data_IF_744916516146
#
_entry.id   IF_744916516146
#
_cell.length_a   1.000
_cell.length_b   1.000
_cell.length_c   1.000
_cell.angle_alpha   90.00
_cell.angle_beta   90.00
_cell.angle_gamma   90.00
#
_symmetry.space_group_name_H-M   'P 1'
#
loop_
_entity.id
_entity.type
_entity.pdbx_description
1 polymer ?
#
# COMPACT_ATOMS: atom_id res chain seq x y z
N UNK A 1 -27.87 -12.90 -13.67
CA UNK A 1 -27.06 -11.93 -13.60
C UNK A 1 -27.78 -10.26 -14.58
N UNK A 2 -27.45 -8.66 -13.13
CA UNK A 2 -27.64 -7.80 -13.78
C UNK A 2 -26.43 -6.76 -14.61
N UNK A 3 -27.27 -6.12 -15.51
CA UNK A 3 -26.01 -5.09 -15.77
C UNK A 3 -25.10 -4.45 -14.62
N UNK A 4 -26.26 -3.34 -13.55
CA UNK A 4 -25.78 -2.56 -12.39
C UNK A 4 -25.18 -3.75 -11.51
N UNK A 5 -25.45 -4.44 -11.00
CA UNK A 5 -24.61 -5.75 -10.28
C UNK A 5 -23.35 -5.72 -10.24
N UNK A 6 -23.23 -6.06 -11.85
CA UNK A 6 -21.80 -6.18 -12.24
C UNK A 6 -20.99 -5.10 -12.05
N UNK A 7 -21.13 -3.65 -12.39
CA UNK A 7 -20.53 -2.34 -12.10
C UNK A 7 -20.36 -2.19 -10.74
N UNK A 8 -21.36 -2.39 -10.06
CA UNK A 8 -21.37 -1.92 -8.29
C UNK A 8 -19.65 -3.26 -8.07
N UNK A 9 -19.77 -4.23 -8.55
CA UNK A 9 -19.00 -5.39 -8.06
C UNK A 9 -18.06 -4.96 -8.36
N UNK A 10 -17.47 -5.06 -9.49
CA UNK A 10 -16.65 -5.28 -10.07
C UNK A 10 -15.65 -3.41 -10.27
N UNK A 11 -16.09 -2.80 -9.37
CA UNK A 11 -16.39 -1.48 -9.44
C UNK A 11 -15.38 -0.53 -10.40
N UNK A 12 -16.76 -0.32 -11.94
CA UNK A 12 -15.86 -0.32 -13.14
C UNK A 12 -16.25 1.26 -13.61
N UNK A 13 -16.91 1.49 -12.69
CA UNK A 13 -16.86 3.22 -12.95
C UNK A 13 -14.96 4.02 -12.59
N UNK A 14 -14.48 3.34 -13.12
CA UNK A 14 -13.03 4.20 -12.53
C UNK A 14 -12.22 4.13 -14.28
N UNK A 15 -11.49 5.22 -14.08
CA UNK A 15 -10.34 5.57 -14.93
C UNK A 15 -9.71 4.45 -14.91
N UNK A 16 -9.14 4.09 -16.35
CA UNK A 16 -7.85 2.99 -16.30
C UNK A 16 -7.76 2.05 -17.35
N UNK A 17 -9.03 2.07 -18.23
CA UNK A 17 -9.15 1.30 -19.43
C UNK A 17 -8.22 0.96 -20.09
N UNK A 18 -7.15 2.17 -20.61
CA UNK A 18 -5.65 1.93 -21.69
C UNK A 18 -5.00 0.81 -21.52
N UNK A 19 -5.01 0.62 -20.16
CA UNK A 19 -4.08 -0.19 -19.94
C UNK A 19 -4.27 -1.99 -20.39
N UNK A 20 -5.76 -2.07 -20.25
CA UNK A 20 -6.04 -3.03 -21.25
C UNK A 20 -6.01 -3.20 -22.84
N UNK A 21 -5.93 -2.15 -23.31
CA UNK A 21 -6.29 -1.81 -24.83
C UNK A 21 -5.23 -2.94 -25.59
N UNK A 22 -3.98 -2.50 -25.12
CA UNK A 22 -2.84 -3.73 -25.96
C UNK A 22 -2.58 -4.96 -24.90
N UNK A 23 -2.00 -5.64 -26.28
CA UNK A 23 -2.20 -7.43 -25.46
C UNK A 23 -2.66 -7.73 -24.85
N UNK A 24 -4.21 -7.84 -24.57
CA UNK A 24 -5.27 -8.49 -24.07
C UNK A 24 -5.72 -7.94 -22.79
N UNK A 25 -7.26 -8.83 -22.33
CA UNK A 25 -7.85 -7.68 -21.58
C UNK A 25 -7.76 -8.70 -20.23
N UNK A 26 -7.23 -10.18 -19.98
CA UNK A 26 -7.41 -11.01 -19.16
C UNK A 26 -6.11 -11.19 -18.57
N UNK A 27 -5.57 -12.32 -18.09
CA UNK A 27 -4.15 -13.08 -17.77
C UNK A 27 -3.44 -12.43 -17.04
N UNK A 28 -3.83 -10.72 -16.07
CA UNK A 28 -2.74 -9.64 -15.91
C UNK A 28 -3.04 -9.70 -14.40
N UNK A 29 -2.29 -9.13 -13.92
CA UNK A 29 -2.16 -8.69 -12.90
C UNK A 29 -2.66 -6.79 -12.48
N UNK A 30 -4.15 -6.84 -11.76
CA UNK A 30 -4.43 -5.51 -11.42
C UNK A 30 -5.91 -5.16 -12.07
N UNK A 31 -6.33 -5.67 -12.90
CA UNK A 31 -7.99 -5.64 -13.19
C UNK A 31 -8.80 -6.41 -12.28
N UNK A 32 -9.92 -6.34 -11.97
CA UNK A 32 -10.56 -6.10 -10.92
C UNK A 32 -11.27 -7.76 -11.08
N UNK A 33 -11.80 -8.01 -12.23
CA UNK A 33 -11.49 -9.39 -12.60
C UNK A 33 -11.35 -10.48 -13.01
N UNK A 34 -9.91 -9.96 -12.60
CA UNK A 34 -8.73 -10.96 -12.42
C UNK A 34 -8.58 -11.66 -10.84
N UNK A 35 -9.38 -11.15 -10.02
CA UNK A 35 -9.10 -11.59 -8.52
C UNK A 35 -10.43 -12.53 -8.66
N UNK A 36 -9.40 -13.69 -7.42
CA UNK A 36 -10.28 -14.91 -7.42
C UNK A 36 -10.77 -14.90 -5.61
N UNK A 37 -11.23 -13.89 -5.34
CA UNK A 37 -11.72 -13.23 -3.38
C UNK A 37 -12.77 -14.30 -3.32
N UNK A 38 -13.73 -15.23 -4.68
CA UNK A 38 -14.61 -15.85 -3.98
C UNK A 38 -14.17 -17.07 -4.39
N UNK A 39 -12.82 -17.51 -4.23
CA UNK A 39 -12.74 -18.71 -4.50
C UNK A 39 -13.22 -19.72 -3.07
N UNK A 40 -12.52 -19.33 -2.12
CA UNK A 40 -13.23 -19.96 -0.86
C UNK A 40 -15.02 -20.62 -0.49
N UNK A 41 -15.57 -19.16 -1.20
CA UNK A 41 -16.92 -18.94 -1.30
C UNK A 41 -17.45 -20.28 -2.08
N UNK A 42 -17.04 -20.54 -3.01
CA UNK A 42 -17.24 -21.55 -4.23
C UNK A 42 -17.51 -22.72 -3.63
N UNK A 43 -16.01 -22.87 -3.10
CA UNK A 43 -15.59 -23.96 -2.26
C UNK A 43 -16.39 -24.58 -1.13
N UNK A 44 -16.99 -23.71 -0.28
CA UNK A 44 -18.06 -24.03 0.76
C UNK A 44 -19.30 -24.18 0.47
N UNK A 45 -19.50 -23.36 -0.79
CA UNK A 45 -20.92 -23.91 -1.85
C UNK A 45 -20.80 -24.95 -2.12
N UNK A 46 -20.10 -25.97 -2.60
CA UNK A 46 -19.91 -26.95 -3.20
C UNK A 46 -20.16 -28.17 -2.26
N UNK A 47 -19.97 -27.44 -0.91
CA UNK A 47 -19.71 -28.64 0.38
C UNK A 47 -18.52 -29.33 0.58
N UNK A 48 -17.35 -28.69 -0.53
CA UNK A 48 -16.28 -29.15 -0.25
C UNK A 48 -15.46 -29.02 1.25
N UNK A 49 -15.77 -30.15 2.26
CA UNK A 49 -14.91 -30.20 3.53
C UNK A 49 -13.57 -30.65 3.19
N UNK A 50 -12.83 -29.44 2.56
CA UNK A 50 -11.15 -29.94 2.27
C UNK A 50 -10.64 -28.40 2.94
N UNK A 51 -10.22 -28.87 3.66
CA UNK A 51 -9.38 -28.41 5.17
C UNK A 51 -8.04 -27.84 4.74
N UNK A 52 -7.81 -27.54 3.66
CA UNK A 52 -6.43 -26.87 2.68
C UNK A 52 -6.21 -25.63 3.89
N UNK A 53 -5.46 -26.27 4.97
CA UNK A 53 -4.34 -25.58 5.31
C UNK A 53 -3.18 -25.19 4.59
N UNK A 54 -3.12 -24.17 4.13
CA UNK A 54 -1.56 -23.65 3.27
C UNK A 54 -1.71 -21.84 4.43
N UNK A 55 -0.34 -21.94 4.99
CA UNK A 55 0.39 -21.20 4.88
C UNK A 55 1.30 -20.15 4.31
N UNK A 56 0.15 -18.45 4.23
CA UNK A 56 1.48 -18.10 3.89
C UNK A 56 1.96 -17.40 5.46
N UNK A 57 2.94 -17.81 5.64
CA UNK A 57 3.81 -17.57 6.61
C UNK A 57 4.30 -16.08 6.30
N UNK A 58 3.66 -15.26 7.86
CA UNK A 58 4.36 -14.17 7.73
C UNK A 58 5.20 -14.26 8.44
N UNK A 59 6.29 -13.73 7.58
CA UNK A 59 7.27 -12.68 8.04
C UNK A 59 7.23 -11.74 8.66
N UNK A 60 7.21 -11.66 9.76
CA UNK A 60 7.54 -10.71 10.82
C UNK A 60 8.84 -10.84 11.23
N UNK A 61 9.26 -9.95 10.07
CA UNK A 61 10.70 -9.66 9.98
C UNK A 61 10.86 -8.00 10.96
N UNK A 62 11.02 -8.11 12.52
CA UNK A 62 11.29 -6.91 13.25
C UNK A 62 12.18 -6.42 13.03
N UNK A 63 12.40 -5.01 12.39
CA UNK A 63 13.14 -4.57 12.67
C UNK A 63 13.03 -3.19 13.05
N UNK A 64 13.44 -3.38 14.83
CA UNK A 64 13.00 -2.57 15.47
C UNK A 64 14.71 -1.45 15.07
N UNK A 65 14.05 0.05 14.39
CA UNK A 65 15.45 1.02 14.33
C UNK A 65 13.98 2.00 15.20
N UNK A 66 14.74 2.35 16.50
CA UNK A 66 14.47 3.53 17.22
C UNK A 66 14.50 4.54 16.80
N UNK A 67 13.81 5.51 17.32
CA UNK A 67 13.74 7.99 16.73
C UNK A 67 15.42 7.32 17.05
N UNK A 68 15.79 7.96 16.27
CA UNK A 68 17.03 9.00 16.38
C UNK A 68 16.20 10.46 16.52
N UNK A 69 15.92 10.81 18.28
CA UNK A 69 16.04 12.10 18.26
C UNK A 69 17.48 12.73 18.53
N UNK A 70 17.54 13.39 17.50
CA UNK A 70 18.95 14.10 18.20
C UNK A 70 18.48 15.33 18.92
N UNK A 71 18.89 15.51 20.11
CA UNK A 71 18.81 16.45 21.30
C UNK A 71 19.21 17.40 20.83
N UNK A 72 18.93 18.51 20.85
CA UNK A 72 19.66 20.05 21.00
C UNK A 72 21.18 19.57 22.11
N UNK A 73 22.36 19.99 21.52
CA UNK A 73 22.61 20.19 22.32
C UNK A 73 23.16 21.52 22.58
N UNK A 74 22.59 23.01 23.71
CA UNK A 74 22.88 23.75 24.04
C UNK A 74 24.73 23.88 24.58
N UNK A 75 25.92 24.42 24.33
CA UNK A 75 27.10 24.37 24.56
C UNK A 75 27.22 25.86 24.89
N UNK A 76 27.51 26.74 25.46
CA UNK A 76 27.34 28.16 25.71
C UNK A 76 29.41 28.59 25.30
N UNK A 77 29.72 29.67 25.68
CA UNK A 77 30.38 30.44 25.72
C UNK A 77 31.33 30.03 24.65
N UNK A 78 32.45 31.11 23.99
CA UNK A 78 33.03 32.56 24.45
C UNK A 78 33.59 33.24 23.62
N UNK A 79 33.34 34.58 23.55
CA UNK A 79 34.33 36.07 22.74
C UNK A 79 34.32 35.88 21.26
N UNK A 80 34.33 37.08 20.70
CA UNK A 80 35.04 38.79 21.29
C UNK A 80 34.34 39.43 20.47
N UNK A 81 34.49 40.82 20.76
CA UNK A 81 34.89 42.19 20.50
C UNK A 81 34.05 42.43 19.39
N UNK A 82 33.39 43.84 19.47
CA UNK A 82 33.29 44.87 19.33
C UNK A 82 34.53 45.55 18.36
N UNK A 83 33.69 46.15 17.63
CA UNK A 83 33.74 47.75 16.89
C UNK A 83 32.49 47.66 15.61
N UNK A 84 32.04 48.49 15.76
CA UNK A 84 32.35 50.29 15.13
C UNK A 84 31.99 50.01 13.61
N UNK A 85 30.81 51.00 12.31
CA UNK A 85 30.57 52.32 13.07
C UNK A 85 29.58 52.28 11.85
N UNK A 86 28.20 52.98 12.08
CA UNK A 86 28.22 54.27 11.91
C UNK A 86 28.32 54.92 10.70
N UNK A 87 27.57 55.57 10.06
CA UNK A 87 27.58 56.97 9.14
C UNK A 87 27.83 56.12 7.84
N UNK A 88 27.73 57.16 6.81
CA UNK A 88 26.62 57.85 6.41
C UNK A 88 25.29 57.49 5.47
#
# INVERSE_FOLDING_TARGET
LRPAAIIEYLDLLKPGYVSTAAYGHFGRKGPPWEKTHRAEELRAALGSKTKAKSASKTNGAAEKKAPKKVAKKKTAKKSSSKKSSAQA
#
